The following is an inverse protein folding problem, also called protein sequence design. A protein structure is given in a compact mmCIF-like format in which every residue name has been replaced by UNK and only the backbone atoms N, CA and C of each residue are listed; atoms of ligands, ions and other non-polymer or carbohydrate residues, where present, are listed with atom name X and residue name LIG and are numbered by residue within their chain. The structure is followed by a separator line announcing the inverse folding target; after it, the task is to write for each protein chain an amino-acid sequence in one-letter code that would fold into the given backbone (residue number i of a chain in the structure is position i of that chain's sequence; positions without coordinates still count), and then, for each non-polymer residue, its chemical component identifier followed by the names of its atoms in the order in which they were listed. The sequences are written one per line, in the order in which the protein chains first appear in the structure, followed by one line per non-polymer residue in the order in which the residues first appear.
data_IF_411042898866
#
_entry.id   IF_411042898866
#
_cell.length_a   1.000
_cell.length_b   1.000
_cell.length_c   1.000
_cell.angle_alpha   90.00
_cell.angle_beta   90.00
_cell.angle_gamma   90.00
#
_symmetry.space_group_name_H-M   'P 1'
#
loop_
_entity.id
_entity.type
_entity.pdbx_description
1 polymer ?
#
# COMPACT_ATOMS: atom_id res chain seq x y z
N UNK A 1 3.28 -9.03 4.69
CA UNK A 1 1.94 -9.80 3.99
C UNK A 1 1.25 -9.52 3.20
N UNK A 2 0.42 -9.83 2.73
CA UNK A 2 -0.42 -9.51 1.09
C UNK A 2 -1.55 -8.10 1.62
N UNK A 3 -1.17 -7.13 1.13
CA UNK A 3 -1.44 -5.90 1.43
C UNK A 3 -3.12 -5.93 1.56
N UNK A 4 -3.88 -5.45 2.03
CA UNK A 4 -5.40 -5.42 2.25
C UNK A 4 -6.27 -4.88 1.39
N UNK A 5 -5.75 -4.01 0.37
CA UNK A 5 -6.11 -3.56 -0.99
C UNK A 5 -6.09 -4.96 -2.03
N UNK A 6 -5.10 -5.87 -1.89
CA UNK A 6 -5.16 -6.83 -2.78
C UNK A 6 -6.06 -8.41 -2.34
N UNK A 7 -7.40 -7.82 -1.58
CA UNK A 7 -8.17 -8.82 -1.17
C UNK A 7 -9.73 -8.15 -2.56
N UNK A 8 -10.18 -9.20 -3.16
CA UNK A 8 -11.56 -8.95 -3.86
C UNK A 8 -12.15 -8.27 -3.34
N UNK A 9 -13.24 -7.31 -4.14
CA UNK A 9 -14.04 -6.25 -3.27
C UNK A 9 -13.66 -5.36 -2.59
N UNK A 10 -12.52 -5.00 -2.53
CA UNK A 10 -11.86 -4.13 -1.69
C UNK A 10 -12.07 -2.38 -1.75
N UNK A 11 -12.30 -2.38 -2.98
CA UNK A 11 -12.49 -1.01 -3.94
C UNK A 11 -13.24 -1.22 -5.15
N UNK A 12 -13.32 0.14 -6.30
CA UNK A 12 -13.60 -0.35 -7.15
C UNK A 12 -12.79 -0.55 -8.40
N UNK A 13 -11.64 -0.51 -7.67
CA UNK A 13 -10.13 -1.07 -9.13
C UNK A 13 -10.24 -2.63 -8.97
N UNK A 14 -9.26 -3.18 -9.91
CA UNK A 14 -8.48 -4.38 -9.53
C UNK A 14 -7.85 -4.55 -8.16
N UNK A 15 -7.92 -5.49 -7.51
CA UNK A 15 -6.69 -5.75 -6.53
C UNK A 15 -5.78 -5.43 -7.00
N UNK A 16 -5.41 -4.89 -5.64
CA UNK A 16 -3.35 -4.93 -5.85
C UNK A 16 -2.67 -5.99 -6.00
N UNK A 17 -1.79 -5.85 -7.01
CA UNK A 17 -0.52 -6.85 -7.25
C UNK A 17 -0.31 -7.56 -6.10
N UNK A 18 -0.06 -8.83 -6.00
CA UNK A 18 0.67 -9.47 -5.18
C UNK A 18 1.38 -10.65 -5.60
N UNK A 19 2.95 -11.11 -5.10
CA UNK A 19 3.63 -11.95 -5.61
C UNK A 19 3.60 -12.99 -4.24
N UNK A 20 4.17 -14.23 -4.80
CA UNK A 20 4.48 -15.48 -3.93
C UNK A 20 6.50 -14.97 -3.16
N UNK A 21 6.45 -15.98 -3.21
CA UNK A 21 7.70 -16.10 -1.75
C UNK A 21 9.03 -15.48 -2.32
N UNK A 22 9.38 -15.88 -4.31
CA UNK A 22 10.14 -15.40 -5.10
C UNK A 22 9.77 -14.45 -5.70
N UNK A 23 8.95 -13.52 -5.26
CA UNK A 23 8.71 -12.48 -6.08
C UNK A 23 8.16 -12.57 -7.24
N UNK A 24 7.51 -13.47 -7.90
CA UNK A 24 6.40 -14.05 -9.09
C UNK A 24 5.29 -13.05 -8.52
N UNK A 25 4.58 -12.60 -9.28
CA UNK A 25 3.28 -12.03 -9.49
C UNK A 25 2.49 -13.30 -9.57
N UNK A 26 1.33 -13.15 -8.61
CA UNK A 26 0.16 -14.63 -8.75
C UNK A 26 -0.74 -14.40 -9.88
N UNK A 27 -0.75 -13.05 -10.27
CA UNK A 27 -1.93 -13.15 -11.36
C UNK A 27 -3.66 -13.79 -11.14
N UNK A 28 -3.50 -13.90 -9.48
CA UNK A 28 -4.76 -14.67 -9.07
C UNK A 28 -6.23 -14.05 -8.67
N UNK A 29 -6.00 -12.91 -9.60
CA UNK A 29 -7.09 -11.76 -8.66
C UNK A 29 -6.97 -11.60 -7.41
N UNK A 30 -5.80 -11.40 -6.38
CA UNK A 30 -6.33 -11.68 -5.08
C UNK A 30 -7.18 -13.33 -4.71
N UNK A 31 -7.00 -14.09 -5.25
CA UNK A 31 -7.38 -15.32 -4.79
C UNK A 31 -6.84 -16.16 -3.62
N UNK A 32 -5.15 -15.89 -3.72
CA UNK A 32 -4.39 -16.52 -2.97
C UNK A 32 -4.46 -15.88 -1.31
N UNK A 33 -4.18 -16.30 -0.59
CA UNK A 33 -4.26 -16.33 1.61
C UNK A 33 -3.47 -15.61 1.93
N UNK A 34 -3.02 -14.75 2.47
CA UNK A 34 -2.12 -13.45 3.01
C UNK A 34 -1.19 -14.90 3.46
N UNK A 35 0.50 -15.05 3.22
CA UNK A 35 1.25 -15.56 4.08
C UNK A 35 1.35 -15.38 5.64
N UNK A 36 1.10 -14.04 5.86
CA UNK A 36 0.63 -13.66 7.50
C UNK A 36 -0.98 -13.88 7.86
N UNK A 37 -1.58 -15.03 7.59
CA UNK A 37 -2.70 -15.19 7.62
C UNK A 37 -2.58 -16.53 9.08
N UNK A 38 -3.51 -16.30 9.61
CA UNK A 38 -3.85 -18.04 10.35
C UNK A 38 -3.93 -19.27 9.86
N UNK A 39 -2.30 -20.30 9.81
CA UNK A 39 -2.89 -21.04 8.90
C UNK A 39 -1.74 -21.27 7.89
N UNK A 40 -1.35 -19.81 7.40
CA UNK A 40 0.15 -19.24 6.49
C UNK A 40 -0.92 -19.34 5.21
N UNK A 41 -0.20 -18.52 3.98
CA UNK A 41 -0.73 -18.57 2.44
C UNK A 41 0.72 -18.01 1.87
N UNK A 42 0.32 -18.33 0.38
CA UNK A 42 1.25 -18.09 -0.33
C UNK A 42 1.70 -16.40 -1.30
N UNK A 43 0.91 -15.49 -0.64
CA UNK A 43 0.37 -14.26 -1.54
C UNK A 43 1.31 -13.71 -0.09
N UNK A 44 2.25 -12.25 -0.84
CA UNK A 44 3.02 -11.53 -0.34
C UNK A 44 2.83 -10.06 -0.56
N UNK A 45 3.68 -8.81 -0.27
CA UNK A 45 3.46 -7.79 -1.21
C UNK A 45 4.61 -7.74 -2.16
N UNK A 46 4.72 -7.73 -3.32
CA UNK A 46 5.72 -7.65 -4.14
C UNK A 46 6.78 -6.42 -4.04
N UNK A 47 8.31 -6.98 -3.78
CA UNK A 47 9.34 -6.27 -4.09
C UNK A 47 8.74 -4.50 -4.97
N UNK A 48 8.82 -4.73 -5.56
CA UNK A 48 8.48 -3.86 -7.17
C UNK A 48 7.51 -2.39 -6.46
N UNK A 49 6.65 -2.82 -4.85
CA UNK A 49 6.24 -1.96 -4.42
C UNK A 49 7.27 -1.12 -3.04
N UNK A 50 8.25 -0.84 -3.32
CA UNK A 50 9.21 0.01 -2.77
C UNK A 50 9.15 1.28 -3.45
N UNK A 51 9.20 2.39 -2.41
CA UNK A 51 9.61 3.46 -2.99
C UNK A 51 10.44 3.90 -3.83
N UNK A 52 10.80 4.79 -4.51
CA UNK A 52 11.73 5.26 -5.27
C UNK A 52 11.98 7.00 -5.72
N UNK A 53 12.94 7.44 -5.95
CA UNK A 53 13.43 8.87 -6.05
C UNK A 53 13.35 9.13 -7.35
N UNK A 54 12.36 10.07 -7.88
CA UNK A 54 12.14 10.54 -9.16
C UNK A 54 13.52 11.91 -9.53
N UNK A 55 13.72 12.65 -8.31
CA UNK A 55 14.27 13.76 -8.06
C UNK A 55 14.65 13.52 -6.63
N UNK A 56 15.64 15.04 -6.23
CA UNK A 56 15.85 15.20 -5.41
C UNK A 56 14.86 15.59 -4.03
N UNK A 57 13.70 15.77 -4.95
CA UNK A 57 12.39 16.50 -3.80
C UNK A 57 10.98 16.17 -4.54
N UNK A 58 10.92 14.71 -4.95
CA UNK A 58 10.02 13.95 -5.69
C UNK A 58 10.12 12.70 -5.67
N UNK A 59 9.40 11.58 -4.77
CA UNK A 59 9.36 10.26 -4.84
C UNK A 59 8.08 9.21 -5.01
N UNK A 60 8.28 8.51 -5.72
CA UNK A 60 6.86 7.77 -5.46
C UNK A 60 7.08 6.57 -4.36
N UNK A 61 5.92 5.51 -4.11
CA UNK A 61 5.90 4.67 -3.18
C UNK A 61 4.10 4.23 -3.02
N UNK A 62 4.26 3.59 -1.96
CA UNK A 62 2.95 2.88 -1.22
C UNK A 62 3.15 2.99 0.46
N UNK A 63 1.84 2.99 0.28
CA UNK A 63 1.33 3.12 1.94
C UNK A 63 0.64 2.26 2.09
N UNK A 64 0.28 1.97 3.91
CA UNK A 64 -0.90 1.85 4.54
C UNK A 64 -1.55 2.83 4.78
N UNK A 65 -2.74 3.07 5.12
CA UNK A 65 -3.43 4.24 5.40
C UNK A 65 -4.62 4.13 6.43
N UNK A 66 -5.22 5.23 6.36
CA UNK A 66 -6.32 5.31 7.76
C UNK A 66 -6.49 6.47 7.33
N UNK A 67 -7.81 6.61 6.91
CA UNK A 67 -7.84 8.35 6.36
C UNK A 67 -9.47 8.93 7.12
N UNK A 68 -9.44 9.63 7.77
CA UNK A 68 -10.50 10.46 8.66
C UNK A 68 -11.88 10.38 7.73
N UNK A 69 -13.24 9.72 8.22
CA UNK A 69 -14.21 9.85 7.13
C UNK A 69 -14.78 9.42 5.84
N UNK A 70 -13.43 8.47 5.52
CA UNK A 70 -13.35 7.70 4.84
C UNK A 70 -13.20 5.95 5.10
N UNK A 71 -13.51 5.13 3.75
CA UNK A 71 -13.41 3.60 3.88
C UNK A 71 -12.59 3.45 2.66
N UNK A 72 -12.07 2.19 3.47
CA UNK A 72 -11.30 1.15 2.27
C UNK A 72 -11.94 0.78 0.93
N UNK A 73 -12.88 0.96 0.77
CA UNK A 73 -13.73 0.82 -0.41
C UNK A 73 -13.48 2.03 -1.59
N UNK A 74 -13.11 3.22 -0.48
CA UNK A 74 -12.90 4.58 -1.16
C UNK A 74 -11.35 4.87 -1.37
N UNK A 75 -10.32 4.41 -0.16
CA UNK A 75 -8.74 4.90 -0.52
C UNK A 75 -8.33 3.51 -1.14
N UNK A 76 -8.47 2.76 -1.64
CA UNK A 76 -7.58 1.13 -2.11
C UNK A 76 -7.20 1.62 -3.15
N UNK A 77 -6.23 1.62 -3.64
CA UNK A 77 -5.78 1.83 -5.05
C UNK A 77 -5.71 3.34 -5.39
N UNK A 78 -5.75 4.25 -4.15
CA UNK A 78 -6.00 5.98 -4.52
C UNK A 78 -4.61 6.32 -4.19
N UNK A 79 -4.12 7.39 -5.37
CA UNK A 79 -2.91 7.86 -4.77
C UNK A 79 -3.39 9.82 -3.96
N UNK A 80 -2.42 9.30 -3.35
CA UNK A 80 -2.20 10.83 -2.65
C UNK A 80 -0.73 11.86 -2.50
N UNK A 81 -1.23 12.96 -3.11
CA UNK A 81 0.59 13.93 -3.30
C UNK A 81 0.66 13.62 -1.23
N UNK A 82 1.56 13.40 -0.86
CA UNK A 82 2.36 14.13 0.20
C UNK A 82 3.16 14.98 0.35
N UNK A 83 3.27 16.39 1.21
CA UNK A 83 3.67 17.56 1.16
C UNK A 83 4.54 16.88 2.23
N UNK A 84 5.63 16.70 3.10
CA UNK A 84 6.17 16.79 4.62
C UNK A 84 6.61 18.15 4.91
N UNK A 85 5.94 18.22 6.05
CA UNK A 85 5.91 19.58 7.00
C UNK A 85 7.20 19.95 7.96
N UNK A 86 7.83 18.40 8.31
CA UNK A 86 8.51 18.64 9.68
C UNK A 86 10.03 17.61 8.93
N UNK A 87 11.17 17.81 10.00
CA UNK A 87 12.19 16.68 9.79
C UNK A 87 12.83 16.65 8.73
N UNK A 88 14.14 15.63 8.10
CA UNK A 88 15.06 16.44 7.36
C UNK A 88 14.31 16.26 5.79
N UNK A 89 13.33 16.18 5.41
CA UNK A 89 12.90 16.00 4.37
C UNK A 89 11.47 17.15 4.04
N UNK A 90 11.46 17.76 5.21
CA UNK A 90 10.39 18.74 5.25
C UNK A 90 10.70 19.72 3.80
N UNK A 91 9.26 19.87 3.31
CA UNK A 91 9.03 20.70 2.11
C UNK A 91 9.45 19.63 0.74
N UNK A 92 9.81 18.74 0.99
CA UNK A 92 10.22 17.40 -0.41
C UNK A 92 8.38 16.54 -0.26
N UNK A 93 8.35 16.10 -1.35
CA UNK A 93 6.90 15.62 -1.68
C UNK A 93 7.24 14.05 -2.15
N UNK A 94 5.95 13.37 -1.89
CA UNK A 94 5.99 11.91 -2.15
C UNK A 94 4.61 11.52 -2.70
N UNK A 95 4.31 10.92 -3.79
CA UNK A 95 3.15 10.67 -4.20
C UNK A 95 3.23 8.95 -3.86
N UNK A 96 2.05 8.44 -3.32
CA UNK A 96 1.93 7.44 -2.82
C UNK A 96 0.85 6.69 -2.95
N UNK A 97 0.63 5.63 -3.54
CA UNK A 97 -0.64 4.38 -3.45
C UNK A 97 -1.20 3.78 -2.50
N UNK A 98 -2.76 4.22 -2.24
CA UNK A 98 -3.04 3.67 -0.67
C UNK A 98 -3.33 1.81 -1.28
N UNK A 99 -2.47 0.67 -0.78
CA UNK A 99 -2.47 -0.76 -0.84
C UNK A 99 -3.06 -1.08 0.55
N UNK A 100 -2.69 -0.89 1.50
CA UNK A 100 -2.86 -1.21 2.74
C UNK A 100 -4.07 -0.75 3.25
N UNK A 101 -4.83 -0.95 4.53
CA UNK A 101 -5.60 -0.33 5.81
C UNK A 101 -4.62 -0.55 6.71
N UNK A 102 -4.14 0.61 7.49
CA UNK A 102 -3.63 0.21 8.61
C UNK A 102 -4.94 0.47 10.00
N UNK A 103 -4.88 -1.10 10.43
CA UNK A 103 -6.30 -0.85 11.34
C UNK A 103 -6.27 -0.12 12.81
N UNK A 104 -5.20 -0.20 13.07
CA UNK A 104 -4.27 0.66 14.40
C UNK A 104 -4.02 2.16 14.04
N UNK A 105 -4.22 2.48 12.56
CA UNK A 105 -3.88 3.77 12.68
C UNK A 105 -4.79 4.93 12.87
N UNK A 106 -4.10 6.23 13.34
CA UNK A 106 -4.91 6.92 13.88
C UNK A 106 -5.61 8.09 12.76
N UNK A 107 -6.91 8.71 12.61
CA UNK A 107 -6.93 9.06 11.68
C UNK A 107 -6.01 10.20 10.51
N UNK A 108 -5.91 10.69 9.57
CA UNK A 108 -5.35 10.75 8.30
C UNK A 108 -4.01 10.66 8.97
N UNK A 109 -3.63 8.91 9.03
CA UNK A 109 -1.64 8.40 9.43
C UNK A 109 -2.04 7.42 7.75
N UNK A 110 -0.46 7.82 7.74
CA UNK A 110 0.00 7.23 6.37
C UNK A 110 1.23 6.39 6.56
N UNK A 111 1.50 5.14 6.87
CA UNK A 111 2.59 4.26 7.13
C UNK A 111 2.89 3.84 5.48
N UNK A 112 4.01 4.43 5.21
CA UNK A 112 5.04 4.37 4.40
C UNK A 112 6.07 2.93 3.95
N UNK A 113 5.50 2.34 3.10
CA UNK A 113 5.88 0.86 3.04
C UNK A 113 7.35 1.23 2.87
N UNK A 114 8.77 1.08 3.03
CA UNK A 114 10.14 1.01 2.91
C UNK A 114 10.88 -0.27 3.58
#
# INVERSE_FOLDING_TARGET
CKPSCAWPGKGSSSPAKTCDKSDSPLNDNGSSKSACDSGGGTAYMCTDQSPWAVSDDLAYGWAAVNIAGSSESQWCCACYELTFTSGPVSGKKMIVQATNTGGDLNGNQFDLAI
#
